data_IF_250105584218
#
_entry.id   IF_250105584218
#
_cell.length_a   1.000
_cell.length_b   1.000
_cell.length_c   1.000
_cell.angle_alpha   90.00
_cell.angle_beta   90.00
_cell.angle_gamma   90.00
#
_symmetry.space_group_name_H-M   'P 1'
#
loop_
_entity.id
_entity.type
_entity.pdbx_description
1 polymer ?
#
# COMPACT_ATOMS: atom_id res chain seq x y z
N UNK A 1 -43.83 -25.85 -62.63
CA UNK A 1 -42.81 -24.65 -61.55
C UNK A 1 -43.80 -24.29 -60.55
N UNK A 2 -42.25 -24.97 -59.86
CA UNK A 2 -42.24 -25.07 -58.04
C UNK A 2 -41.24 -24.29 -57.58
N UNK A 3 -41.39 -22.66 -57.55
CA UNK A 3 -40.06 -21.85 -57.06
C UNK A 3 -40.20 -22.53 -55.56
N UNK A 4 -38.90 -23.20 -54.91
CA UNK A 4 -38.32 -23.52 -53.88
C UNK A 4 -37.78 -21.93 -53.25
N UNK A 5 -37.76 -21.72 -51.92
CA UNK A 5 -37.92 -20.40 -51.28
C UNK A 5 -36.72 -21.13 -50.25
N UNK A 6 -35.54 -20.62 -50.76
CA UNK A 6 -34.61 -20.87 -49.89
C UNK A 6 -34.44 -19.79 -48.50
N UNK A 7 -34.85 -20.18 -47.49
CA UNK A 7 -34.13 -19.67 -46.15
C UNK A 7 -32.75 -19.91 -45.77
N UNK A 8 -31.99 -18.24 -45.76
CA UNK A 8 -30.85 -18.53 -45.00
C UNK A 8 -30.90 -18.03 -44.01
N UNK A 9 -30.70 -19.06 -42.53
CA UNK A 9 -30.67 -18.60 -41.48
C UNK A 9 -29.84 -18.17 -40.97
N UNK A 10 -29.57 -17.02 -40.46
CA UNK A 10 -28.23 -15.97 -40.26
C UNK A 10 -28.43 -16.43 -38.80
N UNK A 11 -27.42 -17.32 -38.29
CA UNK A 11 -27.50 -17.55 -36.50
C UNK A 11 -25.89 -16.53 -36.39
N UNK A 12 -26.70 -15.50 -35.31
CA UNK A 12 -26.05 -14.17 -34.85
C UNK A 12 -25.44 -15.31 -33.42
N UNK A 13 -24.38 -15.48 -33.76
CA UNK A 13 -23.76 -16.17 -31.92
C UNK A 13 -23.50 -14.91 -31.47
N UNK A 14 -24.72 -14.76 -30.43
CA UNK A 14 -24.49 -13.78 -29.22
C UNK A 14 -23.11 -14.37 -28.30
N UNK A 15 -22.01 -14.28 -28.24
CA UNK A 15 -21.15 -14.72 -27.42
C UNK A 15 -21.67 -13.82 -25.76
N UNK A 16 -22.13 -14.69 -24.82
CA UNK A 16 -22.25 -14.28 -23.49
C UNK A 16 -21.17 -14.68 -23.13
N UNK A 17 -20.28 -13.47 -22.71
CA UNK A 17 -19.08 -13.13 -21.94
C UNK A 17 -19.95 -13.43 -20.36
N UNK A 18 -20.23 -14.38 -20.08
CA UNK A 18 -19.60 -14.93 -18.68
C UNK A 18 -18.80 -14.61 -17.73
N UNK A 19 -19.13 -14.32 -16.75
CA UNK A 19 -17.66 -14.19 -16.22
C UNK A 19 -17.24 -15.39 -15.48
N UNK A 20 -15.79 -15.56 -15.52
CA UNK A 20 -14.95 -16.28 -15.50
C UNK A 20 -14.00 -16.38 -14.66
N UNK A 21 -13.10 -16.87 -13.68
CA UNK A 21 -12.18 -16.92 -13.00
C UNK A 21 -11.08 -17.14 -13.93
N UNK A 22 -10.16 -16.08 -13.80
CA UNK A 22 -9.36 -16.31 -14.59
C UNK A 22 -8.03 -17.32 -14.40
N UNK A 23 -7.77 -18.02 -15.49
CA UNK A 23 -7.20 -18.92 -15.33
C UNK A 23 -5.19 -18.40 -15.61
N UNK A 24 -4.53 -18.77 -14.53
CA UNK A 24 -3.45 -18.44 -14.59
C UNK A 24 -2.17 -18.24 -15.92
N UNK A 25 -2.63 -19.36 -16.79
CA UNK A 25 -1.97 -18.46 -18.32
C UNK A 25 -2.64 -17.37 -18.85
N UNK A 26 -3.32 -16.95 -18.45
CA UNK A 26 -4.48 -15.85 -18.76
C UNK A 26 -3.49 -14.48 -18.01
N UNK A 27 -3.32 -14.90 -16.66
CA UNK A 27 -2.82 -13.98 -15.93
C UNK A 27 -1.14 -13.70 -16.15
N UNK A 28 -0.24 -15.18 -16.37
CA UNK A 28 1.15 -15.39 -17.13
C UNK A 28 0.77 -14.21 -18.50
N UNK A 29 0.38 -14.28 -18.99
CA UNK A 29 0.35 -13.36 -20.67
C UNK A 29 -0.12 -11.79 -20.48
N UNK A 30 -0.83 -11.66 -19.66
CA UNK A 30 -1.31 -10.32 -19.51
C UNK A 30 -0.42 -9.52 -18.42
N UNK A 31 0.61 -10.20 -17.60
CA UNK A 31 1.65 -9.84 -16.60
C UNK A 31 2.65 -9.72 -17.54
N UNK A 32 3.23 -10.52 -18.70
CA UNK A 32 4.67 -10.41 -19.26
C UNK A 32 4.34 -9.20 -20.66
N UNK A 33 3.51 -9.43 -20.80
CA UNK A 33 2.65 -8.38 -22.04
C UNK A 33 2.95 -6.63 -21.73
N UNK A 34 2.13 -6.69 -20.44
CA UNK A 34 2.25 -5.35 -19.89
C UNK A 34 3.51 -5.06 -19.14
N UNK A 35 4.20 -5.71 -18.68
CA UNK A 35 5.74 -5.57 -18.13
C UNK A 35 6.64 -5.31 -19.40
N UNK A 36 6.60 -5.75 -20.27
CA UNK A 36 7.09 -5.70 -21.76
C UNK A 36 6.98 -4.80 -22.25
N UNK A 37 5.81 -3.91 -22.11
CA UNK A 37 5.51 -2.84 -22.72
C UNK A 37 6.07 -1.48 -22.15
N UNK A 38 6.09 -1.62 -20.23
CA UNK A 38 6.52 -0.67 -19.41
C UNK A 38 8.07 -0.44 -19.79
N UNK A 39 8.19 -1.74 -19.94
CA UNK A 39 10.06 -1.51 -19.67
C UNK A 39 10.55 -1.54 -21.23
N UNK A 40 9.59 -1.62 -22.33
CA UNK A 40 10.05 -1.63 -23.84
C UNK A 40 11.37 -2.98 -24.18
N UNK A 41 10.45 -4.06 -23.89
CA UNK A 41 11.38 -5.45 -23.78
C UNK A 41 11.00 -6.29 -23.29
N UNK A 42 10.94 -7.52 -24.12
CA UNK A 42 10.68 -9.12 -23.85
C UNK A 42 10.93 -9.48 -22.40
N UNK A 43 9.49 -9.57 -21.79
CA UNK A 43 9.66 -9.96 -20.21
C UNK A 43 8.80 -11.34 -20.49
N UNK A 44 9.59 -12.64 -19.78
CA UNK A 44 9.60 -13.67 -19.63
C UNK A 44 8.95 -13.83 -17.42
N UNK A 45 7.39 -14.29 -16.73
CA UNK A 45 7.96 -14.60 -15.89
C UNK A 45 8.35 -15.55 -15.18
N UNK A 46 9.25 -15.09 -14.23
CA UNK A 46 10.17 -16.56 -13.76
C UNK A 46 9.02 -17.44 -12.75
N UNK A 47 8.33 -17.07 -12.06
CA UNK A 47 7.37 -17.25 -11.14
C UNK A 47 6.20 -17.07 -11.00
N UNK A 48 5.29 -17.40 -10.36
CA UNK A 48 3.87 -17.24 -10.12
C UNK A 48 3.63 -17.79 -8.80
N UNK A 49 3.26 -16.54 -7.59
CA UNK A 49 2.53 -16.99 -6.32
C UNK A 49 0.71 -16.31 -6.31
N UNK A 50 0.24 -17.98 -6.53
CA UNK A 50 -1.36 -17.88 -5.88
C UNK A 50 -1.42 -17.08 -4.93
N UNK A 51 -1.64 -15.89 -4.20
CA UNK A 51 -2.51 -15.32 -2.92
C UNK A 51 -4.01 -15.84 -3.11
N UNK A 52 -4.41 -16.87 -1.80
CA UNK A 52 -5.33 -16.97 -1.51
C UNK A 52 -5.99 -16.16 0.17
N UNK A 53 -7.00 -15.43 -0.12
CA UNK A 53 -8.11 -15.03 0.75
C UNK A 53 -8.29 -16.05 1.25
N UNK A 54 -9.11 -16.07 3.12
CA UNK A 54 -9.89 -16.72 3.87
C UNK A 54 -10.92 -17.47 2.77
N UNK A 55 -10.91 -18.68 2.68
CA UNK A 55 -12.14 -19.58 2.25
C UNK A 55 -12.01 -19.31 0.76
N UNK A 56 -11.18 -18.90 0.16
CA UNK A 56 -10.87 -19.22 -1.16
C UNK A 56 -10.98 -20.10 -2.12
N UNK A 57 -11.86 -20.55 -3.16
CA UNK A 57 -11.56 -21.60 -3.63
C UNK A 57 -10.72 -21.96 -4.80
N UNK A 58 -10.68 -20.81 -4.84
CA UNK A 58 -9.21 -20.06 -6.33
C UNK A 58 -8.37 -18.94 -6.17
N UNK A 59 -7.32 -18.75 -6.67
CA UNK A 59 -6.75 -17.27 -6.55
C UNK A 59 -7.40 -16.23 -6.06
N UNK A 60 -7.33 -15.08 -5.69
CA UNK A 60 -7.60 -14.08 -5.32
C UNK A 60 -6.76 -13.01 -6.28
N UNK A 61 -5.59 -13.93 -6.32
CA UNK A 61 -4.73 -12.56 -6.74
C UNK A 61 -3.65 -13.53 -7.54
N UNK A 62 -3.42 -13.20 -8.92
CA UNK A 62 -1.25 -13.77 -9.21
C UNK A 62 -0.23 -12.68 -8.92
N UNK A 63 0.57 -13.16 -8.18
CA UNK A 63 1.76 -12.48 -8.03
C UNK A 63 2.81 -12.85 -9.22
N UNK A 64 2.82 -12.36 -10.65
CA UNK A 64 3.26 -12.34 -11.50
C UNK A 64 5.00 -11.93 -11.10
N UNK A 65 6.03 -12.73 -11.15
CA UNK A 65 7.61 -11.67 -10.78
C UNK A 65 8.03 -12.24 -11.78
N UNK A 66 9.17 -11.27 -12.07
CA UNK A 66 9.95 -10.79 -13.68
C UNK A 66 11.48 -10.97 -13.00
N UNK A 67 12.39 -11.68 -13.85
CA UNK A 67 14.38 -11.40 -13.78
C UNK A 67 14.49 -10.55 -14.58
N UNK A 68 15.33 -9.39 -13.99
CA UNK A 68 16.26 -9.41 -12.71
C UNK A 68 15.05 -8.38 -11.92
N UNK A 69 13.75 -8.28 -11.78
CA UNK A 69 13.01 -7.68 -10.67
C UNK A 69 11.90 -7.03 -12.08
N UNK A 70 10.66 -6.74 -10.66
CA UNK A 70 9.80 -6.36 -11.09
C UNK A 70 8.53 -7.88 -10.92
N UNK A 71 7.07 -7.09 -10.55
CA UNK A 71 6.01 -7.69 -10.66
C UNK A 71 4.75 -7.01 -11.03
N UNK A 72 3.73 -8.07 -11.30
CA UNK A 72 2.65 -7.54 -11.66
C UNK A 72 1.04 -8.61 -10.40
N UNK A 73 0.77 -7.70 -10.19
CA UNK A 73 -0.90 -8.25 -8.91
C UNK A 73 -1.65 -8.45 -10.18
N UNK A 74 -2.02 -9.57 -10.73
CA UNK A 74 -3.33 -10.09 -11.61
C UNK A 74 -3.86 -10.31 -10.63
N UNK A 75 -5.60 -10.18 -11.00
CA UNK A 75 -6.62 -9.92 -10.19
C UNK A 75 -7.31 -11.92 -10.72
N UNK A 76 -7.80 -12.32 -9.35
CA UNK A 76 -8.07 -14.12 -10.32
C UNK A 76 -9.24 -14.06 -10.22
N UNK A 77 -10.33 -13.21 -11.08
CA UNK A 77 -11.24 -13.01 -11.28
C UNK A 77 -12.09 -11.86 -12.12
N UNK A 78 -12.54 -11.70 -13.20
CA UNK A 78 -12.71 -10.99 -14.50
C UNK A 78 -13.61 -9.96 -14.59
N UNK A 79 -14.77 -9.66 -13.03
CA UNK A 79 -15.52 -8.93 -12.80
C UNK A 79 -14.29 -7.81 -11.85
N UNK A 80 -13.25 -8.01 -11.56
CA UNK A 80 -12.45 -7.13 -10.47
C UNK A 80 -11.64 -6.54 -11.66
N UNK A 81 -11.00 -5.15 -11.24
CA UNK A 81 -9.75 -5.00 -12.30
C UNK A 81 -8.67 -5.87 -12.94
N UNK A 82 -8.04 -5.38 -14.15
CA UNK A 82 -6.92 -6.89 -14.17
C UNK A 82 -5.39 -6.85 -13.74
N UNK A 83 -5.52 -5.78 -13.71
CA UNK A 83 -3.82 -5.03 -12.35
C UNK A 83 -4.35 -4.49 -11.36
N UNK A 84 -4.35 -5.58 -10.36
CA UNK A 84 -3.77 -4.25 -8.58
C UNK A 84 -2.87 -4.05 -8.08
N UNK A 85 -1.78 -4.03 -8.68
CA UNK A 85 -0.51 -3.85 -8.48
C UNK A 85 0.53 -3.86 -9.78
N UNK A 86 1.89 -3.33 -9.56
CA UNK A 86 2.47 -3.51 -10.13
C UNK A 86 3.90 -2.76 -9.52
N UNK A 87 5.29 -3.32 -10.11
CA UNK A 87 6.61 -2.06 -10.29
C UNK A 87 7.43 -3.20 -11.06
N UNK A 88 7.97 -2.09 -12.27
CA UNK A 88 8.76 -2.64 -12.57
C UNK A 88 10.69 -2.82 -12.18
N UNK A 89 10.54 -2.58 -10.90
CA UNK A 89 11.55 -3.13 -10.35
C UNK A 89 11.35 -4.05 -9.04
N UNK A 90 12.45 -4.20 -7.90
CA UNK A 90 12.19 -5.06 -7.00
C UNK A 90 11.36 -6.71 -7.16
N UNK A 91 11.31 -7.21 -5.61
CA UNK A 91 10.72 -7.90 -5.94
C UNK A 91 9.11 -8.07 -4.87
N UNK A 92 7.77 -8.60 -5.08
CA UNK A 92 6.79 -8.72 -4.29
C UNK A 92 7.04 -9.84 -3.04
N UNK A 93 7.53 -9.38 -1.75
CA UNK A 93 7.46 -10.74 -0.71
C UNK A 93 6.16 -11.42 -0.90
N UNK A 94 6.66 -12.61 -1.22
CA UNK A 94 5.39 -14.03 -0.89
C UNK A 94 5.63 -14.55 0.37
N UNK A 95 6.56 -14.82 1.03
CA UNK A 95 6.99 -15.50 2.54
C UNK A 95 6.72 -14.47 3.83
N UNK A 96 7.55 -13.70 4.06
CA UNK A 96 6.82 -12.23 5.11
C UNK A 96 6.89 -11.38 4.60
N UNK A 97 5.12 -11.09 4.20
CA UNK A 97 4.80 -10.50 3.99
C UNK A 97 4.67 -8.89 5.10
N UNK A 98 5.28 -8.03 4.92
CA UNK A 98 5.14 -7.04 5.09
C UNK A 98 3.61 -6.68 5.80
N UNK A 99 3.28 -6.75 7.24
CA UNK A 99 1.50 -6.36 7.73
C UNK A 99 0.77 -5.69 7.43
N UNK A 100 1.45 -4.42 6.77
CA UNK A 100 0.58 -3.59 6.19
C UNK A 100 0.05 -4.29 4.62
N UNK A 101 0.84 -4.58 3.99
CA UNK A 101 0.92 -5.14 2.72
C UNK A 101 -0.21 -6.18 2.82
N UNK A 102 -0.05 -6.85 3.25
CA UNK A 102 -0.71 -8.31 3.98
C UNK A 102 -2.33 -7.76 4.25
N UNK A 103 -2.35 -6.60 5.12
CA UNK A 103 -4.27 -5.74 5.23
C UNK A 103 -4.36 -5.41 3.46
N UNK A 104 -4.28 -4.82 2.92
CA UNK A 104 -3.91 -4.74 1.51
C UNK A 104 -4.57 -5.21 0.69
N UNK A 105 -3.42 -6.62 0.47
CA UNK A 105 -3.80 -8.07 -0.38
C UNK A 105 -5.47 -8.46 0.31
N UNK A 106 -5.81 -8.64 1.84
CA UNK A 106 -6.79 -8.99 2.50
C UNK A 106 -7.65 -8.31 1.97
N UNK A 107 -7.65 -6.75 1.77
CA UNK A 107 -8.94 -5.74 0.92
C UNK A 107 -9.24 -6.44 -0.63
N UNK A 108 -7.94 -6.62 -1.12
CA UNK A 108 -7.94 -7.08 -2.32
C UNK A 108 -9.25 -8.67 -2.33
N UNK A 109 -8.89 -9.55 -1.62
CA UNK A 109 -9.28 -10.54 -1.22
C UNK A 109 -10.82 -10.48 -0.73
N UNK A 110 -11.07 -9.50 0.03
CA UNK A 110 -12.66 -9.22 0.15
C UNK A 110 -13.24 -8.63 -0.81
N UNK A 111 -12.80 -7.66 -1.40
CA UNK A 111 -13.40 -7.17 -2.72
C UNK A 111 -13.93 -8.71 -3.85
N UNK A 112 -13.03 -9.50 -3.66
CA UNK A 112 -13.09 -10.40 -4.73
C UNK A 112 -14.17 -11.79 -4.13
N UNK A 113 -14.13 -12.00 -2.98
CA UNK A 113 -15.71 -12.61 -2.03
C UNK A 113 -16.87 -11.99 -2.82
N UNK A 114 -16.90 -10.60 -2.38
CA UNK A 114 -17.84 -9.85 -2.89
C UNK A 114 -18.47 -9.88 -4.35
N UNK A 115 -16.99 -9.62 -5.52
CA UNK A 115 -17.44 -9.97 -7.01
C UNK A 115 -18.35 -11.22 -7.06
N UNK A 116 -17.54 -12.27 -6.84
CA UNK A 116 -18.10 -13.63 -7.22
C UNK A 116 -19.69 -14.03 -6.56
N UNK A 117 -19.95 -13.32 -5.29
CA UNK A 117 -21.01 -13.61 -4.77
C UNK A 117 -22.00 -12.78 -5.58
N UNK A 118 -21.38 -12.07 -6.72
CA UNK A 118 -22.61 -10.82 -7.39
C UNK A 118 -22.31 -11.50 -8.82
N UNK A 119 -22.82 -12.96 -9.29
CA UNK A 119 -22.38 -12.87 -10.54
C UNK A 119 -23.11 -12.14 -11.63
N UNK A 120 -23.96 -11.72 -11.71
CA UNK A 120 -24.86 -10.22 -12.70
C UNK A 120 -23.72 -9.54 -12.88
N UNK A 121 -22.65 -9.31 -12.14
CA UNK A 121 -22.23 -8.00 -12.72
C UNK A 121 -21.15 -7.92 -13.59
N UNK A 122 -20.95 -7.07 -14.26
CA UNK A 122 -20.06 -7.25 -15.65
C UNK A 122 -18.68 -7.27 -15.52
N UNK A 123 -18.10 -7.93 -16.43
CA UNK A 123 -17.00 -8.35 -16.83
C UNK A 123 -15.93 -7.13 -16.77
N UNK A 124 -15.02 -6.71 -15.95
CA UNK A 124 -14.31 -5.20 -16.21
C UNK A 124 -13.99 -5.08 -17.17
N UNK A 125 -14.04 -3.71 -18.61
CA UNK A 125 -13.25 -3.37 -19.04
C UNK A 125 -12.00 -3.60 -19.83
N UNK A 126 -11.54 -3.56 -18.39
CA UNK A 126 -10.03 -3.47 -18.91
C UNK A 126 -9.56 -4.71 -19.27
N UNK A 127 -9.89 -6.17 -18.75
CA UNK A 127 -9.71 -7.22 -19.39
C UNK A 127 -9.29 -7.34 -21.18
N UNK A 128 -10.07 -6.59 -21.58
CA UNK A 128 -10.20 -6.87 -22.96
C UNK A 128 -9.42 -5.93 -23.54
N UNK A 129 -9.10 -4.58 -23.01
CA UNK A 129 -7.89 -3.96 -23.25
C UNK A 129 -6.63 -4.43 -23.43
N UNK A 130 -6.33 -5.19 -22.11
CA UNK A 130 -5.30 -5.70 -21.89
C UNK A 130 -5.00 -6.88 -22.43
N UNK A 131 -5.79 -7.78 -23.08
CA UNK A 131 -5.69 -8.61 -23.75
C UNK A 131 -5.56 -8.66 -25.36
N UNK A 132 -6.38 -7.66 -26.08
CA UNK A 132 -5.92 -6.76 -26.77
C UNK A 132 -4.38 -5.75 -27.07
N UNK A 133 -3.69 -5.88 -26.15
CA UNK A 133 -2.66 -5.40 -26.06
C UNK A 133 -2.46 -3.76 -26.53
N UNK A 134 -4.13 -3.18 -25.79
CA UNK A 134 -4.14 -2.18 -25.16
C UNK A 134 -3.48 -1.50 -23.95
N UNK A 135 -2.33 -0.74 -23.91
CA UNK A 135 -1.93 -0.50 -22.66
C UNK A 135 -2.01 0.98 -22.28
N UNK A 136 -3.08 1.70 -22.69
CA UNK A 136 -3.40 3.09 -22.79
C UNK A 136 -3.72 3.47 -21.44
N UNK A 137 -3.94 2.82 -20.44
CA UNK A 137 -4.04 3.49 -19.32
C UNK A 137 -3.01 3.01 -18.14
N UNK A 138 -1.97 2.26 -18.53
CA UNK A 138 -0.46 2.07 -18.31
C UNK A 138 0.52 2.74 -18.83
N UNK A 139 0.38 3.93 -19.43
CA UNK A 139 1.44 4.92 -19.66
C UNK A 139 1.45 5.72 -18.98
N UNK A 140 2.73 5.97 -17.97
CA UNK A 140 2.90 6.21 -17.06
C UNK A 140 2.96 8.15 -16.74
N UNK A 141 2.33 8.79 -17.19
CA UNK A 141 2.07 10.24 -17.32
C UNK A 141 2.57 11.17 -16.04
N UNK A 142 2.89 10.11 -14.95
CA UNK A 142 3.02 10.48 -13.63
C UNK A 142 3.86 11.98 -13.43
N UNK A 143 3.17 13.22 -12.73
CA UNK A 143 3.62 14.03 -12.82
C UNK A 143 4.49 14.21 -11.65
N UNK A 144 4.07 13.38 -11.18
CA UNK A 144 4.50 13.55 -8.94
C UNK A 144 5.75 12.28 -8.56
N UNK A 145 6.66 12.18 -8.57
CA UNK A 145 7.56 10.82 -8.36
C UNK A 145 7.80 10.73 -6.72
N UNK A 146 7.89 9.46 -6.32
CA UNK A 146 7.79 9.02 -4.98
C UNK A 146 7.90 10.13 -4.05
N UNK A 147 7.37 10.71 -3.01
CA UNK A 147 7.52 12.12 -2.52
C UNK A 147 8.56 11.57 -1.05
N UNK A 148 8.46 10.73 -0.27
CA UNK A 148 9.47 10.09 0.88
C UNK A 148 10.52 9.17 0.07
N UNK A 149 11.31 9.46 0.41
CA UNK A 149 12.84 9.05 -0.09
C UNK A 149 13.49 7.91 0.92
N UNK A 150 12.86 8.09 2.07
CA UNK A 150 13.09 7.23 3.45
C UNK A 150 12.73 5.89 2.84
N UNK A 151 13.22 4.81 3.28
CA UNK A 151 12.80 3.34 3.64
C UNK A 151 12.72 2.95 4.86
N UNK A 152 12.29 3.99 5.57
CA UNK A 152 12.59 3.53 7.44
C UNK A 152 11.73 2.25 8.03
N UNK A 153 11.80 1.70 8.66
CA UNK A 153 11.16 0.35 9.24
C UNK A 153 10.33 0.45 10.99
N UNK A 154 9.82 -0.48 11.69
CA UNK A 154 9.58 -0.22 12.54
C UNK A 154 9.85 -1.07 13.83
N UNK A 155 11.04 -2.07 13.00
CA UNK A 155 12.04 -3.00 14.02
C UNK A 155 13.50 -2.47 13.71
N UNK A 156 14.30 -3.18 14.63
CA UNK A 156 15.29 -2.67 15.14
C UNK A 156 16.50 -2.82 13.21
N UNK A 157 17.07 -1.58 13.25
CA UNK A 157 17.92 -0.71 14.54
C UNK A 157 16.92 0.50 14.99
N UNK A 158 15.52 0.69 14.14
CA UNK A 158 14.84 1.97 14.17
C UNK A 158 14.44 1.87 15.59
N UNK A 159 13.81 1.58 16.05
CA UNK A 159 12.93 1.43 17.50
C UNK A 159 14.04 1.33 18.54
N UNK A 160 15.23 1.08 18.89
CA UNK A 160 16.41 1.73 19.98
C UNK A 160 16.60 2.22 20.57
N UNK A 161 14.86 3.24 20.71
CA UNK A 161 14.92 3.84 21.90
C UNK A 161 13.60 3.25 22.20
N UNK A 162 12.71 3.01 21.35
CA UNK A 162 11.29 2.26 22.30
C UNK A 162 11.12 1.24 23.59
N UNK A 163 10.56 1.06 24.02
CA UNK A 163 10.41 0.31 25.29
C UNK A 163 11.09 -0.82 25.38
N UNK A 164 12.29 -1.47 25.61
CA UNK A 164 12.85 -2.74 26.22
C UNK A 164 11.27 -3.54 26.01
N UNK A 165 11.99 -4.59 25.46
CA UNK A 165 10.85 -6.22 25.44
C UNK A 165 12.17 -7.08 24.76
N UNK A 166 12.09 -8.09 25.69
CA UNK A 166 13.24 -9.08 25.19
C UNK A 166 12.58 -10.09 24.26
N UNK A 167 11.07 -10.14 23.57
CA UNK A 167 10.52 -10.89 22.89
C UNK A 167 10.21 -9.73 21.45
N UNK A 168 10.45 -8.64 21.70
CA UNK A 168 10.66 -7.55 20.50
C UNK A 168 11.87 -7.47 19.76
N UNK A 169 11.80 -6.88 18.16
CA UNK A 169 13.18 -7.29 17.50
C UNK A 169 14.33 -5.99 18.17
N UNK A 170 15.31 -6.56 18.13
CA UNK A 170 16.37 -5.98 18.77
C UNK A 170 16.20 -5.75 20.40
N UNK A 171 15.55 -6.77 20.94
CA UNK A 171 15.01 -6.48 22.42
C UNK A 171 14.18 -5.12 22.74
N UNK A 172 13.60 -4.50 21.71
CA UNK A 172 12.35 -3.67 22.41
C UNK A 172 11.48 -3.90 21.39
N UNK A 173 10.50 -3.35 22.08
CA UNK A 173 9.50 -3.19 21.07
C UNK A 173 9.19 -2.27 19.64
N UNK A 174 7.89 -2.69 19.04
CA UNK A 174 7.93 -1.67 17.32
C UNK A 174 7.64 -0.38 17.48
N UNK A 175 8.54 0.02 16.84
CA UNK A 175 8.12 1.59 16.80
C UNK A 175 6.64 2.01 16.49
N UNK A 176 6.20 1.06 15.74
CA UNK A 176 4.54 1.17 15.39
C UNK A 176 4.63 1.58 13.65
N UNK A 177 3.49 1.71 12.86
CA UNK A 177 3.25 2.16 11.89
C UNK A 177 3.04 3.09 11.91
N UNK A 178 2.09 3.95 12.71
CA UNK A 178 1.55 5.11 13.13
C UNK A 178 2.98 6.16 13.11
N UNK A 179 3.66 5.62 13.74
CA UNK A 179 4.46 6.69 14.43
C UNK A 179 6.09 6.62 12.92
N UNK A 180 6.27 5.12 11.98
CA UNK A 180 7.08 5.32 11.27
C UNK A 180 6.50 5.76 9.93
N UNK A 181 5.42 5.97 9.80
CA UNK A 181 4.58 6.80 8.44
C UNK A 181 4.31 8.36 8.89
N UNK A 182 4.15 8.71 10.38
CA UNK A 182 4.57 10.50 10.42
C UNK A 182 5.65 10.60 10.36
N UNK A 183 7.18 9.52 10.94
CA UNK A 183 8.12 10.10 10.65
C UNK A 183 8.74 10.16 9.44
N UNK A 184 8.24 9.14 8.26
CA UNK A 184 9.06 9.50 6.94
C UNK A 184 8.30 10.53 6.76
N UNK A 185 6.91 10.82 6.46
CA UNK A 185 6.43 12.57 6.30
C UNK A 185 7.46 13.39 6.91
N UNK A 186 7.94 13.35 8.62
CA UNK A 186 8.35 14.52 8.63
C UNK A 186 10.17 14.49 7.85
N UNK A 187 10.19 13.34 7.69
CA UNK A 187 11.71 13.67 7.12
C UNK A 187 11.94 13.96 5.58
N UNK A 188 10.83 13.63 4.77
CA UNK A 188 10.41 14.38 3.50
C UNK A 188 10.76 16.07 3.78
N UNK A 189 10.12 16.33 4.84
CA UNK A 189 10.15 18.23 4.98
C UNK A 189 11.49 18.27 5.75
N UNK A 190 11.91 17.19 6.07
CA UNK A 190 13.09 18.01 7.43
C UNK A 190 12.42 18.83 8.60
N UNK A 191 11.25 18.82 9.07
CA UNK A 191 10.57 19.35 10.06
C UNK A 191 10.28 18.87 11.13
N UNK A 192 9.93 19.45 12.17
CA UNK A 192 10.18 21.23 12.46
C UNK A 192 11.94 21.24 12.99
N UNK A 193 12.74 21.73 13.27
CA UNK A 193 13.89 21.91 13.88
C UNK A 193 13.69 21.58 15.35
N UNK A 194 12.54 21.70 16.18
CA UNK A 194 12.50 21.67 17.67
C UNK A 194 10.77 21.68 17.78
N UNK A 195 10.37 20.62 18.47
CA UNK A 195 9.30 20.34 18.69
C UNK A 195 8.65 21.64 19.61
N UNK A 196 7.02 21.09 20.10
CA UNK A 196 6.62 21.90 21.11
C UNK A 196 5.97 20.94 22.16
N UNK A 197 5.86 21.83 23.11
CA UNK A 197 5.24 21.07 24.42
C UNK A 197 5.89 19.40 24.92
N UNK A 198 5.06 19.09 26.08
CA UNK A 198 5.69 17.66 26.17
C UNK A 198 4.19 17.10 26.57
N UNK A 199 4.46 15.88 26.58
CA UNK A 199 3.18 15.04 26.71
C UNK A 199 4.30 13.77 27.49
N UNK A 200 2.84 12.56 28.19
CA UNK A 200 2.94 11.66 29.08
C UNK A 200 2.26 11.04 29.24
N UNK A 201 1.95 9.48 29.04
CA UNK A 201 1.11 8.27 29.00
C UNK A 201 1.35 7.48 29.48
N UNK A 202 0.63 6.66 30.20
CA UNK A 202 0.94 5.19 31.01
C UNK A 202 0.40 3.92 29.62
N UNK A 203 1.82 3.45 29.21
CA UNK A 203 1.32 2.60 27.97
C UNK A 203 1.62 1.17 29.01
N UNK A 204 0.32 0.08 28.54
CA UNK A 204 0.15 -0.96 28.91
C UNK A 204 1.59 -1.85 28.47
N UNK A 205 1.59 -2.28 30.32
CA UNK A 205 3.15 -3.40 30.09
C UNK A 205 3.79 -2.76 30.22
N UNK A 206 4.70 -1.49 29.60
CA UNK A 206 5.65 -0.60 29.57
C UNK A 206 5.73 0.60 30.17
N UNK A 207 4.61 0.91 31.05
CA UNK A 207 5.37 1.88 32.33
C UNK A 207 4.59 3.18 31.18
N UNK A 208 5.18 4.93 32.32
CA UNK A 208 4.79 5.81 31.83
C UNK A 208 6.05 6.24 30.67
N UNK A 209 5.65 6.57 29.56
CA UNK A 209 6.43 7.42 28.43
C UNK A 209 5.85 8.84 28.96
N UNK A 210 7.25 9.35 28.07
CA UNK A 210 7.39 10.79 28.55
C UNK A 210 8.41 11.76 27.84
N UNK A 211 7.71 12.13 26.81
CA UNK A 211 8.19 13.23 25.88
C UNK A 211 8.49 15.05 25.77
N UNK A 212 9.54 15.67 26.46
CA UNK A 212 9.74 16.88 26.30
C UNK A 212 9.63 17.14 24.93
N UNK A 213 9.05 17.06 23.88
CA UNK A 213 9.32 18.13 22.31
C UNK A 213 10.03 18.96 22.35
N UNK A 214 9.49 20.38 23.04
CA UNK A 214 9.94 21.99 23.42
C UNK A 214 11.36 21.70 23.92
N UNK A 215 12.33 20.51 24.26
CA UNK A 215 13.47 20.89 24.44
C UNK A 215 13.86 20.07 23.46
N UNK A 216 13.55 19.55 22.69
CA UNK A 216 14.08 18.34 21.72
C UNK A 216 14.51 19.42 20.58
N UNK A 217 15.47 19.38 20.16
CA UNK A 217 15.92 19.41 18.50
C UNK A 217 16.28 18.40 17.36
N UNK A 218 15.36 18.06 16.17
CA UNK A 218 15.58 16.91 15.45
C UNK A 218 16.91 17.52 14.36
N UNK A 219 18.07 16.81 14.63
CA UNK A 219 19.11 17.07 13.33
C UNK A 219 18.65 16.34 12.45
N UNK A 220 17.82 16.77 11.50
CA UNK A 220 17.45 16.29 10.40
C UNK A 220 18.86 15.37 9.58
N UNK A 221 20.06 16.39 9.31
CA UNK A 221 21.22 15.76 8.28
C UNK A 221 21.54 14.56 8.83
N UNK A 222 21.45 13.82 10.16
CA UNK A 222 21.48 13.35 11.12
C UNK A 222 20.89 11.80 10.85
N UNK A 223 19.78 11.99 9.96
CA UNK A 223 19.07 11.04 9.78
C UNK A 223 18.81 10.49 8.14
N UNK A 224 19.52 9.56 8.02
CA UNK A 224 19.84 8.83 6.53
C UNK A 224 18.31 8.14 5.68
N UNK A 225 18.04 7.74 5.06
CA UNK A 225 17.00 7.47 4.32
C UNK A 225 17.42 6.22 4.39
N UNK A 226 17.96 5.52 4.95
CA UNK A 226 17.62 3.63 5.36
C UNK A 226 18.91 3.46 6.76
N UNK A 227 18.81 2.43 6.96
CA UNK A 227 19.96 2.45 8.32
C UNK A 227 20.18 0.51 8.16
N UNK A 228 21.57 0.41 8.34
CA UNK A 228 21.42 -1.09 8.96
C UNK A 228 22.48 -1.36 10.81
N UNK A 229 22.10 -0.43 11.03
CA UNK A 229 22.48 -0.18 12.58
C UNK A 229 22.18 1.03 13.93
N UNK A 230 22.12 0.81 14.66
CA UNK A 230 21.49 1.85 15.17
C UNK A 230 21.83 3.27 14.84
N UNK A 231 20.85 4.20 14.68
CA UNK A 231 20.97 5.87 14.60
C UNK A 231 19.83 6.48 15.58
N UNK A 232 20.38 7.07 16.86
CA UNK A 232 19.87 7.82 17.54
C UNK A 232 18.74 8.71 17.30
N UNK A 233 19.11 9.35 16.61
CA UNK A 233 17.89 10.53 15.73
C UNK A 233 17.21 9.98 15.23
N UNK A 234 16.97 8.84 14.41
CA UNK A 234 16.37 7.93 13.98
C UNK A 234 15.16 7.65 14.83
N UNK A 235 15.31 7.21 16.07
CA UNK A 235 14.87 6.87 17.12
C UNK A 235 14.64 7.32 18.11
N UNK A 236 14.82 8.61 18.24
CA UNK A 236 14.43 9.32 19.13
C UNK A 236 13.36 9.75 18.41
N UNK A 237 13.21 10.41 17.05
CA UNK A 237 12.11 10.85 16.31
C UNK A 237 10.91 9.65 16.11
N UNK A 238 10.77 8.65 15.79
CA UNK A 238 10.78 7.42 16.12
C UNK A 238 9.80 7.24 17.65
N UNK A 239 10.22 7.10 18.48
CA UNK A 239 9.67 7.26 19.89
C UNK A 239 9.00 8.60 20.11
N UNK A 240 9.74 9.32 19.53
CA UNK A 240 8.53 10.82 19.72
C UNK A 240 7.52 10.78 19.43
N UNK A 241 7.63 10.19 17.98
CA UNK A 241 6.28 10.08 17.46
C UNK A 241 5.53 9.27 17.99
N UNK A 242 5.93 7.79 18.07
CA UNK A 242 4.93 6.68 19.76
C UNK A 242 4.71 7.73 20.42
N UNK A 243 5.26 8.33 21.42
CA UNK A 243 4.78 9.55 22.37
C UNK A 243 3.42 10.04 21.90
N UNK A 244 3.77 10.99 20.93
CA UNK A 244 3.09 11.51 20.67
C UNK A 244 1.38 11.31 20.44
N UNK A 245 1.57 10.30 20.18
CA UNK A 245 0.38 9.35 19.41
C UNK A 245 -0.61 8.13 20.48
N UNK A 246 -0.10 8.19 21.68
CA UNK A 246 -0.53 7.44 22.53
C UNK A 246 -0.19 6.01 22.65
N UNK A 247 1.10 5.77 21.23
CA UNK A 247 1.27 4.52 21.22
C UNK A 247 0.71 2.90 22.17
N UNK A 248 0.44 2.25 21.63
CA UNK A 248 0.07 1.15 22.32
C UNK A 248 1.19 0.24 22.13
N UNK A 249 2.26 0.08 22.66
CA UNK A 249 3.56 -0.28 22.37
C UNK A 249 3.52 -1.94 22.61
N UNK A 250 3.91 -2.78 21.51
CA UNK A 250 4.01 -4.39 22.06
C UNK A 250 5.13 -4.98 21.08
N UNK A 251 5.94 -6.00 21.59
CA UNK A 251 6.53 -6.66 20.89
C UNK A 251 6.11 -7.31 19.74
N UNK A 252 4.76 -7.96 19.59
CA UNK A 252 4.34 -8.30 17.79
C UNK A 252 3.59 -7.14 17.62
N UNK A 253 3.78 -6.17 17.55
CA UNK A 253 2.96 -4.81 16.83
C UNK A 253 2.06 -3.85 17.78
N UNK A 254 3.13 -2.72 17.12
CA UNK A 254 2.14 -1.19 17.94
C UNK A 254 1.34 -0.13 17.56
N UNK A 255 0.32 0.00 17.75
CA UNK A 255 -0.21 0.74 17.13
C UNK A 255 -0.96 1.55 17.75
N UNK A 256 -1.54 2.63 17.03
CA UNK A 256 -2.24 4.02 17.30
C UNK A 256 -3.51 4.60 16.44
N UNK A 257 -4.38 5.90 16.97
CA UNK A 257 -5.52 6.12 16.40
C UNK A 257 -4.79 7.01 15.17
N UNK A 258 -5.33 7.34 13.83
CA UNK A 258 -5.20 8.48 12.97
C UNK A 258 -5.44 9.74 13.94
N UNK A 259 -6.40 10.18 14.55
CA UNK A 259 -6.75 11.09 15.33
C UNK A 259 -5.94 11.69 16.32
N UNK A 260 -4.77 10.80 16.70
CA UNK A 260 -3.91 11.03 17.59
C UNK A 260 -2.77 11.52 16.31
N UNK A 261 -2.43 10.92 15.54
CA UNK A 261 -1.60 11.42 14.52
C UNK A 261 -1.90 12.41 13.96
N UNK A 262 -2.55 13.01 13.38
CA UNK A 262 -3.18 14.54 13.12
C UNK A 262 -2.16 15.31 13.89
N UNK A 263 -2.86 15.11 15.54
CA UNK A 263 -3.01 16.01 16.61
C UNK A 263 -1.90 16.31 17.23
N UNK A 264 -1.11 15.05 17.36
CA UNK A 264 0.49 15.07 17.27
C UNK A 264 1.25 16.04 16.75
N UNK A 265 1.27 16.01 15.10
CA UNK A 265 1.59 16.74 14.12
C UNK A 265 1.92 18.02 14.30
N UNK A 266 0.10 18.80 14.94
CA UNK A 266 -0.18 19.98 15.38
C UNK A 266 0.32 20.26 16.17
N UNK A 267 0.25 19.57 17.46
CA UNK A 267 0.58 20.12 18.73
C UNK A 267 1.61 19.46 19.25
N UNK A 268 2.71 18.78 18.70
CA UNK A 268 3.97 18.65 19.28
C UNK A 268 5.26 18.68 18.02
N UNK A 269 4.61 18.42 16.55
CA UNK A 269 5.72 18.95 16.03
C UNK A 269 5.29 20.12 15.33
N UNK A 270 4.54 20.93 15.44
CA UNK A 270 4.43 22.33 14.90
C UNK A 270 4.21 22.27 13.20
N UNK A 271 2.87 21.03 12.99
CA UNK A 271 2.55 21.61 11.27
C UNK A 271 1.42 22.34 12.04
N UNK A 272 0.92 22.88 9.93
CA UNK A 272 -0.14 23.78 10.17
C UNK A 272 -1.40 23.19 11.07
N UNK A 273 -2.20 23.68 11.54
CA UNK A 273 -3.67 23.29 11.91
C UNK A 273 -4.20 23.31 11.08
N UNK A 274 -4.25 23.66 9.79
CA UNK A 274 -5.34 22.98 9.19
C UNK A 274 -5.43 21.99 8.58
N UNK A 275 -4.06 21.10 8.92
CA UNK A 275 -4.55 19.55 8.89
C UNK A 275 -5.38 18.89 8.93
N UNK A 276 -6.12 18.39 8.30
CA UNK A 276 -7.54 17.43 8.75
C UNK A 276 -7.06 16.09 8.18
N UNK A 277 -7.82 14.98 8.47
CA UNK A 277 -8.04 13.86 8.79
C UNK A 277 -9.36 13.62 7.85
N UNK A 278 -9.16 12.70 6.67
CA UNK A 278 -10.79 12.29 5.94
C UNK A 278 -10.96 10.89 6.33
N UNK A 279 -11.96 10.21 6.03
CA UNK A 279 -12.62 8.80 5.95
C UNK A 279 -12.99 8.35 4.78
N UNK A 280 -12.31 7.43 3.75
CA UNK A 280 -12.36 7.74 2.69
C UNK A 280 -13.85 7.08 2.11
N UNK A 281 -14.93 6.86 3.58
CA UNK A 281 -16.18 6.30 3.59
C UNK A 281 -17.23 7.33 3.07
N UNK A 282 -16.20 8.87 3.65
CA UNK A 282 -17.51 9.94 3.30
C UNK A 282 -17.60 10.44 2.01
N UNK A 283 -16.68 9.75 0.80
CA UNK A 283 -16.47 10.48 -0.17
C UNK A 283 -16.86 8.81 -1.16
N UNK A 284 -17.40 9.35 -2.36
CA UNK A 284 -16.85 8.57 -3.69
C UNK A 284 -15.82 8.51 -4.07
N UNK A 285 -15.81 7.05 -4.94
CA UNK A 285 -13.94 6.87 -5.06
C UNK A 285 -13.57 7.75 -6.07
N UNK A 286 -14.44 8.43 -6.31
CA UNK A 286 -13.64 9.39 -7.75
C UNK A 286 -13.34 10.65 -6.71
N UNK A 287 -14.27 11.16 -6.20
CA UNK A 287 -13.40 12.24 -5.11
C UNK A 287 -12.52 12.06 -4.46
N UNK A 288 -12.84 11.06 -4.08
CA UNK A 288 -11.55 10.20 -2.78
C UNK A 288 -10.16 10.69 -3.55
N UNK A 289 -10.47 9.92 -4.48
CA UNK A 289 -9.04 9.57 -5.56
C UNK A 289 -8.64 10.96 -6.25
N UNK A 290 -9.35 11.69 -6.08
CA UNK A 290 -9.18 13.06 -7.03
C UNK A 290 -8.60 14.30 -5.82
N UNK A 291 -8.57 13.73 -4.39
CA UNK A 291 -8.21 14.24 -3.15
C UNK A 291 -6.95 13.95 -2.92
N UNK A 292 -6.62 13.09 -3.13
CA UNK A 292 -5.41 12.01 -2.77
C UNK A 292 -4.53 13.00 -3.97
N UNK A 293 -4.52 12.96 -5.54
CA UNK A 293 -4.21 13.30 -6.03
C UNK A 293 -3.86 14.98 -6.59
N UNK A 294 -4.74 15.30 -5.69
CA UNK A 294 -4.11 16.86 -5.67
C UNK A 294 -3.23 17.11 -4.59
N UNK A 295 -2.92 16.49 -3.25
CA UNK A 295 -2.27 16.44 -2.68
C UNK A 295 -0.65 16.09 -3.25
N UNK A 296 -0.84 15.18 -4.06
CA UNK A 296 0.60 14.29 -4.40
C UNK A 296 0.82 15.32 -5.76
N UNK A 297 -0.05 15.80 -6.59
CA UNK A 297 0.59 16.94 -7.56
C UNK A 297 1.05 18.30 -6.30
N UNK A 298 0.45 18.35 -5.66
CA UNK A 298 1.38 19.63 -4.97
C UNK A 298 2.76 18.96 -4.09
N UNK A 299 3.37 17.86 -4.14
CA UNK A 299 4.66 17.44 -3.70
C UNK A 299 3.91 16.95 -2.16
N UNK A 300 2.82 17.08 -1.43
CA UNK A 300 2.18 16.87 -0.36
C UNK A 300 2.33 15.30 0.09
N UNK A 301 3.38 14.47 0.38
CA UNK A 301 3.04 13.21 1.30
C UNK A 301 1.61 13.15 2.01
N UNK A 302 1.08 11.95 2.08
CA UNK A 302 -0.34 11.89 2.59
C UNK A 302 0.10 10.72 3.44
N UNK A 303 -0.49 11.08 4.84
CA UNK A 303 -1.04 9.82 6.15
C UNK A 303 -2.21 8.68 5.45
N UNK A 304 -2.07 7.67 5.26
CA UNK A 304 -2.86 6.95 5.08
C UNK A 304 -2.83 5.50 5.90
N UNK A 305 -3.84 5.14 6.40
CA UNK A 305 -4.36 3.70 7.04
C UNK A 305 -5.48 3.19 6.39
N UNK A 306 -5.47 1.78 6.69
CA UNK A 306 -6.75 1.26 6.25
C UNK A 306 -6.76 -0.32 8.02
#
# INVERSE_FOLDING_TARGET
>A
MKKQLLIVLLVTLCWIISAEKVEEGTAIRIAEDLMGNMTNRTMTAFSVHPYMGQDASSPDIYVVSFSPGGFVLVAGDDLSAPVLGYSTNGLFPTKEIPVHVEWYLGQYSRSMQEIRSNPQWSVDPGWNKLLRKDFSDFVITRDVAPLCATTWDQGWPYNSLCPPDASGPGGHVYAGCVATAMAQIMKKWNYPVTGNGSHSYYADGYGTQSVNFGATTYNWSLMPNSISQENTHISTLLYHCGVGVDMMYSYDGSGAYSDDARDALVNYFRYNNAAQLHWANDYSSTIWASMLRSDLDQGRPIYYRG
#
